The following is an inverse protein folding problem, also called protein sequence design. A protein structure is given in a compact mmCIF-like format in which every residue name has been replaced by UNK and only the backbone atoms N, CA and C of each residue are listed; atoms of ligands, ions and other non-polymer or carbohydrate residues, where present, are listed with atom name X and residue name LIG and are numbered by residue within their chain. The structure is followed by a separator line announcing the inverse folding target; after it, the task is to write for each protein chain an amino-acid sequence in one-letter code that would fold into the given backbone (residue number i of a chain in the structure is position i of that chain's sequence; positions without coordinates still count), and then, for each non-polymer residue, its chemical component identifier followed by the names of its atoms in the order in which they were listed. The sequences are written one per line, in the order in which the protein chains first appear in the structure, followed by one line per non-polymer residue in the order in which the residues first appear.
data_IF_684140199217
#
_entry.id   IF_684140199217
#
_cell.length_a   1.000
_cell.length_b   1.000
_cell.length_c   1.000
_cell.angle_alpha   90.00
_cell.angle_beta   90.00
_cell.angle_gamma   90.00
#
_symmetry.space_group_name_H-M   'P 1'
#
loop_
_entity.id
_entity.type
_entity.pdbx_description
1 polymer ?
#
# COMPACT_ATOMS: atom_id res chain seq x y z
N UNK A 1 -30.25 29.52 -53.05
CA UNK A 1 -30.69 29.05 -52.05
C UNK A 1 -31.20 27.06 -52.26
N UNK A 2 -29.96 26.75 -53.50
CA UNK A 2 -30.99 25.62 -53.85
C UNK A 2 -30.07 24.19 -54.06
N UNK A 3 -28.62 24.73 -53.21
CA UNK A 3 -27.46 23.58 -53.88
C UNK A 3 -27.17 23.10 -52.15
N UNK A 4 -28.23 22.79 -51.06
CA UNK A 4 -27.58 22.02 -50.32
C UNK A 4 -28.42 20.76 -50.13
N UNK A 5 -29.87 20.62 -50.98
CA UNK A 5 -30.54 19.71 -50.87
C UNK A 5 -30.09 18.03 -51.53
N UNK A 6 -29.39 18.71 -52.62
CA UNK A 6 -28.58 17.17 -53.39
C UNK A 6 -27.49 16.42 -53.19
N UNK A 7 -27.29 17.00 -51.86
CA UNK A 7 -25.83 16.26 -50.90
C UNK A 7 -26.48 15.28 -50.29
N UNK A 8 -27.78 15.35 -49.68
CA UNK A 8 -28.25 14.70 -48.44
C UNK A 8 -28.86 13.09 -49.09
N UNK A 9 -29.47 13.16 -50.17
CA UNK A 9 -29.61 11.95 -50.67
C UNK A 9 -29.08 10.71 -51.12
N UNK A 10 -27.35 11.15 -51.51
CA UNK A 10 -26.36 10.40 -51.89
C UNK A 10 -25.22 9.81 -50.72
N UNK A 11 -25.56 10.83 -49.47
CA UNK A 11 -25.28 9.37 -48.41
C UNK A 11 -25.65 8.64 -47.46
N UNK A 12 -27.62 8.63 -48.05
CA UNK A 12 -28.47 7.55 -47.35
C UNK A 12 -28.35 6.01 -48.05
N UNK A 13 -27.74 6.14 -49.45
CA UNK A 13 -27.59 4.87 -50.87
C UNK A 13 -26.40 4.16 -50.30
N UNK A 14 -25.27 4.65 -49.01
CA UNK A 14 -23.98 3.78 -49.21
C UNK A 14 -24.03 2.32 -47.74
N UNK A 15 -25.44 2.71 -47.13
CA UNK A 15 -25.95 1.55 -46.06
C UNK A 15 -26.44 0.12 -46.64
N UNK A 16 -26.27 0.35 -48.14
CA UNK A 16 -27.11 -0.21 -48.62
C UNK A 16 -26.08 -1.74 -49.68
N UNK A 17 -25.05 -1.86 -49.36
CA UNK A 17 -23.67 -2.61 -50.24
C UNK A 17 -23.98 -4.23 -49.51
N UNK A 18 -24.58 -4.26 -48.57
CA UNK A 18 -24.58 -5.89 -47.71
C UNK A 18 -25.62 -6.54 -48.95
N UNK A 19 -25.02 -7.32 -49.89
CA UNK A 19 -26.38 -8.04 -50.27
C UNK A 19 -26.81 -9.12 -49.13
N UNK A 20 -28.08 -9.43 -49.44
CA UNK A 20 -28.55 -9.91 -48.83
C UNK A 20 -28.11 -10.78 -47.86
N UNK A 21 -27.82 -11.51 -48.37
CA UNK A 21 -26.57 -12.75 -48.33
C UNK A 21 -25.30 -12.57 -47.00
N UNK A 22 -25.14 -11.59 -47.27
CA UNK A 22 -24.19 -10.65 -45.91
C UNK A 22 -24.95 -10.62 -45.00
N UNK A 23 -25.99 -9.54 -45.45
CA UNK A 23 -26.80 -9.47 -44.11
C UNK A 23 -27.16 -10.27 -42.80
N UNK A 24 -27.56 -11.65 -43.77
CA UNK A 24 -27.99 -12.63 -42.76
C UNK A 24 -26.82 -13.82 -42.26
N UNK A 25 -25.64 -13.51 -43.03
CA UNK A 25 -24.58 -13.97 -42.32
C UNK A 25 -23.83 -13.49 -41.23
N UNK A 26 -24.10 -11.78 -41.25
CA UNK A 26 -24.04 -11.28 -39.98
C UNK A 26 -24.60 -10.93 -38.89
N UNK A 27 -25.76 -11.51 -39.09
CA UNK A 27 -26.96 -11.83 -38.22
C UNK A 27 -26.78 -12.78 -37.45
N UNK A 28 -26.63 -13.97 -38.15
CA UNK A 28 -26.49 -15.36 -37.58
C UNK A 28 -25.01 -15.59 -36.26
N UNK A 29 -23.52 -14.71 -37.35
CA UNK A 29 -22.51 -14.36 -36.54
C UNK A 29 -22.59 -14.02 -35.12
N UNK A 30 -23.38 -12.91 -35.37
CA UNK A 30 -23.79 -12.29 -34.09
C UNK A 30 -24.19 -12.68 -33.17
N UNK A 31 -25.48 -13.64 -33.57
CA UNK A 31 -26.21 -14.70 -32.57
C UNK A 31 -25.15 -15.69 -31.66
N UNK A 32 -24.88 -15.80 -33.10
CA UNK A 32 -23.31 -17.74 -32.55
C UNK A 32 -22.65 -17.02 -31.30
N UNK A 33 -22.32 -15.44 -31.55
CA UNK A 33 -21.38 -15.10 -30.68
C UNK A 33 -21.87 -14.74 -29.16
N UNK A 34 -23.02 -14.22 -28.93
CA UNK A 34 -23.96 -14.18 -27.81
C UNK A 34 -24.11 -15.04 -27.68
N UNK A 35 -24.62 -16.19 -28.04
CA UNK A 35 -25.22 -17.15 -27.77
C UNK A 35 -23.81 -18.07 -26.64
N UNK A 36 -22.43 -18.25 -27.69
CA UNK A 36 -21.32 -18.34 -26.69
C UNK A 36 -21.01 -18.12 -25.56
N UNK A 37 -21.36 -16.64 -25.39
CA UNK A 37 -20.88 -15.67 -24.11
C UNK A 37 -21.90 -16.26 -23.15
N UNK A 38 -22.80 -16.55 -23.35
CA UNK A 38 -24.25 -17.61 -22.46
C UNK A 38 -23.43 -18.63 -22.21
N UNK A 39 -23.32 -19.26 -22.79
CA UNK A 39 -22.46 -20.96 -22.41
C UNK A 39 -21.04 -20.71 -21.63
N UNK A 40 -20.59 -19.55 -21.83
CA UNK A 40 -19.39 -19.52 -21.32
C UNK A 40 -19.81 -18.67 -19.15
N UNK A 41 -20.95 -18.25 -19.33
CA UNK A 41 -21.31 -17.66 -17.84
C UNK A 41 -22.21 -18.91 -17.62
N UNK A 42 -22.69 -20.18 -18.09
CA UNK A 42 -22.81 -21.22 -17.57
C UNK A 42 -21.62 -22.33 -17.03
N UNK A 43 -20.64 -21.76 -17.02
CA UNK A 43 -19.77 -22.64 -16.60
C UNK A 43 -19.41 -23.51 -17.83
N UNK A 44 -19.74 -23.67 -19.20
CA UNK A 44 -19.12 -24.31 -20.29
C UNK A 44 -17.98 -23.44 -21.26
N UNK A 45 -16.98 -23.50 -20.42
CA UNK A 45 -16.19 -22.76 -21.61
C UNK A 45 -15.58 -23.24 -22.77
N UNK A 46 -15.31 -24.78 -22.55
CA UNK A 46 -15.18 -25.63 -24.44
C UNK A 46 -16.32 -25.27 -25.05
N UNK A 47 -17.22 -25.60 -24.65
CA UNK A 47 -18.67 -25.42 -25.73
C UNK A 47 -18.76 -24.19 -26.05
N UNK A 48 -18.57 -23.11 -25.04
CA UNK A 48 -18.31 -21.22 -25.59
C UNK A 48 -17.28 -21.26 -26.29
N UNK A 49 -15.80 -21.33 -26.44
CA UNK A 49 -14.79 -21.52 -27.28
C UNK A 49 -15.04 -22.11 -28.65
N UNK A 50 -15.24 -23.31 -28.91
CA UNK A 50 -16.01 -23.80 -30.02
C UNK A 50 -17.27 -22.97 -30.90
N UNK A 51 -18.06 -22.78 -30.15
CA UNK A 51 -18.98 -21.73 -30.21
C UNK A 51 -18.86 -20.43 -31.36
N UNK A 52 -17.29 -20.19 -30.46
CA UNK A 52 -16.89 -18.92 -31.11
C UNK A 52 -16.16 -19.20 -32.48
N UNK A 53 -15.28 -20.34 -32.38
CA UNK A 53 -14.65 -20.58 -33.46
C UNK A 53 -15.68 -20.97 -34.82
N UNK A 54 -16.46 -21.40 -34.56
CA UNK A 54 -17.65 -21.68 -35.84
C UNK A 54 -18.46 -20.67 -36.08
N UNK A 55 -18.65 -19.40 -34.85
CA UNK A 55 -19.08 -18.24 -35.57
C UNK A 55 -18.51 -17.22 -36.33
N UNK A 56 -16.79 -17.91 -36.18
CA UNK A 56 -15.68 -17.24 -36.90
C UNK A 56 -15.40 -17.50 -38.43
N UNK A 57 -15.59 -19.19 -38.66
CA UNK A 57 -15.84 -19.96 -39.63
C UNK A 57 -16.89 -19.29 -40.60
N UNK A 58 -18.08 -18.84 -39.85
CA UNK A 58 -19.37 -19.10 -40.38
C UNK A 58 -19.18 -17.40 -41.42
N UNK A 59 -18.35 -16.68 -41.28
CA UNK A 59 -18.07 -15.59 -41.71
C UNK A 59 -17.41 -14.45 -41.26
N UNK A 60 -15.73 -15.29 -41.97
CA UNK A 60 -14.42 -14.86 -41.67
C UNK A 60 -14.22 -13.61 -42.41
N UNK A 61 -15.02 -12.78 -42.63
CA UNK A 61 -14.90 -11.22 -43.44
C UNK A 61 -15.69 -10.55 -42.28
N UNK A 62 -16.97 -10.98 -41.47
CA UNK A 62 -17.64 -10.61 -40.88
C UNK A 62 -17.08 -9.42 -39.70
N UNK A 63 -17.89 -8.50 -39.23
CA UNK A 63 -17.29 -7.44 -38.29
C UNK A 63 -17.07 -8.67 -37.03
N UNK A 64 -17.81 -9.72 -36.67
CA UNK A 64 -17.34 -10.31 -35.08
C UNK A 64 -16.28 -11.37 -35.48
N UNK A 65 -16.04 -11.20 -36.25
CA UNK A 65 -14.65 -12.48 -36.89
C UNK A 65 -13.46 -12.72 -35.87
N UNK A 66 -12.91 -11.12 -35.64
CA UNK A 66 -11.71 -10.82 -35.06
C UNK A 66 -12.25 -10.90 -32.96
N UNK A 67 -13.66 -10.58 -32.96
CA UNK A 67 -13.96 -10.62 -31.51
C UNK A 67 -14.00 -12.01 -31.01
N UNK A 68 -14.84 -12.81 -31.64
CA UNK A 68 -15.24 -14.19 -32.00
C UNK A 68 -13.76 -14.91 -31.79
N UNK A 69 -12.90 -14.88 -32.48
CA UNK A 69 -11.18 -15.06 -32.64
C UNK A 69 -10.80 -15.15 -31.34
N UNK A 70 -10.79 -13.87 -31.23
CA UNK A 70 -10.25 -13.18 -29.74
C UNK A 70 -10.83 -13.72 -28.60
N UNK A 71 -11.72 -13.94 -28.37
CA UNK A 71 -12.69 -14.81 -26.95
C UNK A 71 -12.48 -16.06 -27.25
N UNK A 72 -12.41 -16.52 -27.92
CA UNK A 72 -12.20 -17.94 -28.30
C UNK A 72 -10.61 -18.20 -27.62
N UNK A 73 -9.90 -17.58 -27.97
CA UNK A 73 -8.61 -17.34 -27.66
C UNK A 73 -8.14 -17.35 -26.07
N UNK A 74 -8.93 -16.83 -25.47
CA UNK A 74 -9.18 -16.03 -24.32
C UNK A 74 -9.65 -17.11 -23.43
N UNK A 75 -10.70 -17.65 -23.55
CA UNK A 75 -10.98 -18.96 -23.43
C UNK A 75 -10.00 -20.03 -23.25
N UNK A 76 -9.46 -20.97 -24.36
CA UNK A 76 -8.57 -21.41 -24.54
C UNK A 76 -7.22 -21.04 -22.98
N UNK A 77 -6.90 -19.64 -23.42
CA UNK A 77 -5.74 -19.63 -22.37
C UNK A 77 -6.25 -19.64 -20.74
N UNK A 78 -7.43 -18.75 -20.32
CA UNK A 78 -7.56 -18.32 -18.77
C UNK A 78 -9.07 -19.65 -18.58
N UNK A 79 -9.30 -20.30 -19.09
CA UNK A 79 -10.47 -20.96 -18.64
C UNK A 79 -10.07 -22.46 -18.65
N UNK A 80 -9.81 -22.98 -20.11
CA UNK A 80 -9.20 -24.28 -20.69
C UNK A 80 -8.12 -24.46 -19.81
N UNK A 81 -6.93 -23.72 -19.93
CA UNK A 81 -5.60 -23.86 -19.54
C UNK A 81 -4.88 -24.46 -20.53
N UNK A 82 -5.13 -24.27 -22.15
CA UNK A 82 -4.58 -24.81 -23.34
C UNK A 82 -3.85 -23.72 -24.00
N UNK A 83 -2.74 -23.54 -23.63
CA UNK A 83 -1.68 -21.98 -23.82
C UNK A 83 -1.41 -22.06 -25.53
N UNK A 84 -1.33 -23.58 -26.16
CA UNK A 84 -1.14 -23.96 -27.20
C UNK A 84 -1.88 -23.57 -28.84
N UNK A 85 -3.28 -23.97 -28.13
CA UNK A 85 -4.22 -23.57 -29.02
C UNK A 85 -4.98 -21.90 -28.69
N UNK A 86 -4.77 -21.52 -27.45
CA UNK A 86 -4.76 -20.24 -27.32
C UNK A 86 -3.80 -18.98 -28.47
N UNK A 87 -2.34 -19.61 -27.95
CA UNK A 87 -1.18 -18.67 -29.21
C UNK A 87 -1.71 -19.06 -30.30
N UNK A 88 -1.85 -20.44 -30.95
CA UNK A 88 -2.53 -20.29 -32.64
C UNK A 88 -3.90 -19.77 -32.90
N UNK A 89 -4.75 -19.66 -32.25
CA UNK A 89 -5.85 -18.61 -32.36
C UNK A 89 -5.22 -17.16 -32.37
N UNK A 90 -4.60 -16.66 -31.33
CA UNK A 90 -4.02 -15.07 -31.56
C UNK A 90 -3.30 -14.86 -32.75
N UNK A 91 -2.63 -15.84 -32.84
CA UNK A 91 -1.42 -15.80 -33.99
C UNK A 91 -2.59 -15.94 -35.33
N UNK A 92 -3.65 -16.49 -35.44
CA UNK A 92 -4.27 -15.95 -36.80
C UNK A 92 -5.38 -15.10 -36.44
N UNK A 93 -5.70 -14.12 -35.24
CA UNK A 93 -6.00 -12.86 -35.14
C UNK A 93 -4.98 -11.88 -35.90
N UNK A 94 -3.85 -11.93 -34.86
CA UNK A 94 -2.99 -11.23 -35.88
C UNK A 94 -2.61 -11.28 -37.31
N UNK A 95 -2.68 -12.28 -37.84
CA UNK A 95 -2.63 -12.43 -39.17
C UNK A 95 -3.83 -11.78 -40.30
N UNK A 96 -4.75 -12.47 -39.57
CA UNK A 96 -5.90 -12.28 -40.40
C UNK A 96 -6.61 -10.81 -40.30
N UNK A 97 -6.55 -10.35 -39.01
CA UNK A 97 -7.60 -8.48 -38.23
C UNK A 97 -6.05 -7.86 -38.05
N UNK A 98 -4.76 -7.61 -38.59
CA UNK A 98 -4.18 -6.43 -38.27
C UNK A 98 -4.25 -5.28 -37.14
N UNK A 99 -5.22 -4.90 -37.77
CA UNK A 99 -5.98 -3.29 -37.48
C UNK A 99 -7.12 -3.56 -36.13
N UNK A 100 -7.34 -4.40 -35.90
CA UNK A 100 -9.00 -5.24 -34.95
C UNK A 100 -8.16 -4.50 -33.67
N UNK A 101 -9.26 -4.12 -32.78
CA UNK A 101 -8.83 -3.45 -31.87
C UNK A 101 -8.28 -4.83 -30.28
N UNK A 102 -9.16 -6.01 -30.54
CA UNK A 102 -8.09 -7.06 -30.04
C UNK A 102 -6.95 -7.64 -30.69
N UNK A 103 -6.31 -7.25 -31.57
CA UNK A 103 -4.92 -7.14 -32.51
C UNK A 103 -3.87 -7.01 -31.35
N UNK A 104 -3.96 -6.13 -30.94
CA UNK A 104 -2.86 -4.78 -29.89
C UNK A 104 -3.11 -5.90 -28.46
N UNK A 105 -3.81 -6.48 -28.58
CA UNK A 105 -4.06 -7.28 -26.85
C UNK A 105 -3.45 -8.89 -27.01
N UNK A 106 -4.07 -9.08 -28.40
CA UNK A 106 -3.55 -10.27 -28.84
C UNK A 106 -1.66 -10.58 -29.21
N UNK A 107 -1.27 -9.59 -29.31
CA UNK A 107 0.38 -9.15 -29.92
C UNK A 107 1.03 -9.87 -27.91
N UNK A 108 0.50 -8.82 -27.27
CA UNK A 108 1.10 -9.23 -26.15
C UNK A 108 0.88 -10.71 -25.57
N UNK A 109 -0.29 -10.81 -25.89
CA UNK A 109 -0.77 -12.37 -25.51
C UNK A 109 0.60 -13.70 -25.98
N UNK A 110 0.38 -12.99 -27.02
CA UNK A 110 1.57 -14.14 -28.04
C UNK A 110 2.64 -14.05 -27.77
N UNK A 111 3.41 -12.59 -27.74
CA UNK A 111 4.78 -12.45 -26.81
C UNK A 111 4.88 -13.03 -25.55
N UNK A 112 3.40 -13.23 -24.53
CA UNK A 112 3.87 -13.87 -23.66
C UNK A 112 4.29 -15.46 -23.68
N UNK A 113 3.32 -15.90 -24.03
CA UNK A 113 2.73 -17.75 -24.51
C UNK A 113 3.85 -17.61 -24.79
N UNK A 114 4.55 -17.39 -26.13
CA UNK A 114 5.64 -17.99 -26.76
C UNK A 114 6.73 -18.06 -26.11
N UNK A 115 6.81 -16.93 -25.11
CA UNK A 115 8.16 -17.12 -24.53
C UNK A 115 8.24 -17.81 -23.17
N UNK A 116 7.17 -17.99 -22.71
CA UNK A 116 7.04 -19.43 -21.51
C UNK A 116 6.46 -20.74 -22.14
N UNK A 117 6.27 -21.37 -23.32
CA UNK A 117 6.35 -22.20 -23.59
C UNK A 117 7.64 -23.49 -23.65
N UNK A 118 8.58 -22.84 -23.35
CA UNK A 118 10.21 -23.59 -23.06
C UNK A 118 10.19 -24.74 -22.31
N UNK A 119 9.47 -24.81 -21.27
CA UNK A 119 8.79 -25.98 -20.25
C UNK A 119 7.79 -27.33 -21.24
N UNK A 120 7.30 -26.98 -21.99
CA UNK A 120 6.29 -27.41 -22.50
C UNK A 120 4.77 -27.33 -22.08
N UNK A 121 3.90 -27.36 -22.98
CA UNK A 121 2.76 -26.90 -22.68
C UNK A 121 2.21 -27.63 -21.55
N UNK A 122 2.22 -28.48 -21.17
CA UNK A 122 2.02 -28.91 -19.60
C UNK A 122 2.13 -28.50 -18.45
N UNK A 123 3.44 -27.73 -18.94
CA UNK A 123 4.00 -27.30 -17.42
C UNK A 123 3.28 -25.62 -17.38
N UNK A 124 3.42 -25.24 -18.26
CA UNK A 124 2.61 -23.31 -18.40
C UNK A 124 0.79 -24.08 -18.34
N UNK A 125 0.48 -24.73 -18.78
CA UNK A 125 -0.73 -25.38 -18.02
C UNK A 125 -0.93 -25.27 -16.71
N UNK A 126 -0.56 -25.90 -16.33
CA UNK A 126 -0.10 -26.18 -14.86
C UNK A 126 0.14 -25.23 -13.76
N UNK A 127 0.50 -24.26 -14.50
CA UNK A 127 1.29 -22.58 -13.74
C UNK A 127 0.25 -21.97 -13.33
N UNK A 128 -0.35 -21.75 -14.94
CA UNK A 128 -1.78 -20.77 -15.17
C UNK A 128 -2.85 -21.22 -14.37
N UNK A 129 -3.02 -22.45 -14.27
CA UNK A 129 -3.88 -23.22 -13.54
C UNK A 129 -3.95 -23.21 -12.00
N UNK A 130 -2.85 -23.17 -11.60
CA UNK A 130 -2.35 -22.73 -9.52
C UNK A 130 -2.85 -21.51 -9.71
N UNK A 131 -2.38 -20.46 -10.17
CA UNK A 131 -1.87 -19.42 -9.65
C UNK A 131 -3.42 -18.78 -10.68
N UNK A 132 -4.69 -19.06 -11.15
CA UNK A 132 -5.87 -18.68 -11.45
C UNK A 132 -6.59 -19.35 -10.72
N UNK A 133 -6.54 -19.84 -9.85
CA UNK A 133 -7.68 -21.13 -9.11
C UNK A 133 -7.24 -20.96 -7.81
N UNK A 134 -5.79 -20.27 -7.33
CA UNK A 134 -5.83 -19.75 -6.44
C UNK A 134 -6.15 -18.95 -5.08
N UNK A 135 -7.05 -18.06 -6.00
CA UNK A 135 -8.20 -17.36 -5.11
C UNK A 135 -9.36 -18.17 -4.73
N UNK A 136 -9.90 -19.43 -5.43
CA UNK A 136 -10.78 -20.21 -5.04
C UNK A 136 -9.70 -21.70 -4.11
N UNK A 137 -9.06 -21.41 -3.71
CA UNK A 137 -8.28 -22.78 -3.33
C UNK A 137 -7.68 -22.05 -2.34
N UNK A 138 -7.24 -23.21 -0.99
CA UNK A 138 -6.53 -22.51 -0.19
C UNK A 138 -5.06 -22.44 -0.90
N UNK A 139 -4.56 -20.84 -0.39
CA UNK A 139 -3.11 -20.14 -0.83
C UNK A 139 -1.83 -21.30 -0.63
N UNK A 140 -1.90 -21.71 0.56
CA UNK A 140 -1.19 -22.26 0.84
C UNK A 140 -0.79 -23.64 -0.21
N UNK A 141 -1.78 -24.63 0.09
CA UNK A 141 -1.98 -25.66 -1.33
C UNK A 141 -1.86 -25.54 -2.70
N UNK A 142 -1.64 -24.57 -3.06
CA UNK A 142 -1.36 -23.72 -4.34
C UNK A 142 0.16 -23.15 -4.59
N UNK A 143 0.35 -22.59 -3.29
CA UNK A 143 1.80 -22.45 -3.11
C UNK A 143 2.71 -23.75 -3.24
N UNK A 144 2.37 -24.67 -2.48
CA UNK A 144 3.21 -25.98 -2.23
C UNK A 144 3.11 -26.86 -3.71
N UNK A 145 1.73 -27.02 -4.66
CA UNK A 145 1.56 -27.48 -5.71
C UNK A 145 2.69 -26.48 -7.02
N UNK A 146 2.41 -25.24 -6.65
CA UNK A 146 3.74 -24.55 -6.94
C UNK A 146 5.09 -24.65 -7.21
N UNK A 147 5.37 -25.15 -6.34
CA UNK A 147 6.91 -25.06 -5.00
C UNK A 147 6.98 -26.35 -5.87
N UNK A 148 6.05 -27.46 -5.88
CA UNK A 148 6.52 -28.54 -6.66
C UNK A 148 6.99 -29.01 -7.96
N UNK A 149 6.05 -28.11 -8.85
CA UNK A 149 6.13 -27.70 -10.49
C UNK A 149 7.54 -27.15 -10.74
N UNK A 150 8.13 -26.16 -10.18
CA UNK A 150 8.96 -25.15 -10.27
C UNK A 150 10.77 -26.42 -9.78
N UNK A 151 10.16 -27.16 -8.57
CA UNK A 151 11.02 -28.28 -8.55
C UNK A 151 11.45 -28.80 -9.50
N UNK A 152 10.48 -29.30 -10.04
CA UNK A 152 10.35 -30.39 -11.11
C UNK A 152 11.20 -29.89 -12.53
N UNK A 153 10.82 -28.60 -12.82
CA UNK A 153 11.15 -27.68 -14.06
C UNK A 153 11.83 -26.48 -13.41
N UNK A 154 13.06 -26.67 -13.25
CA UNK A 154 14.14 -25.21 -12.97
C UNK A 154 14.40 -24.15 -13.38
N UNK A 155 14.44 -25.11 -14.86
CA UNK A 155 15.10 -24.00 -16.40
C UNK A 155 13.63 -23.69 -16.69
N UNK A 156 12.13 -23.47 -16.31
CA UNK A 156 11.54 -23.18 -16.17
C UNK A 156 11.31 -21.47 -16.83
N UNK A 157 11.23 -20.80 -17.67
CA UNK A 157 11.14 -19.50 -17.27
C UNK A 157 10.23 -18.75 -17.15
N UNK A 158 9.37 -19.70 -16.18
CA UNK A 158 8.82 -18.63 -15.25
C UNK A 158 9.16 -19.14 -13.57
N UNK A 159 10.22 -19.75 -13.54
CA UNK A 159 10.92 -20.12 -12.37
C UNK A 159 10.75 -18.95 -10.93
N UNK A 160 11.17 -17.89 -11.46
CA UNK A 160 11.45 -16.76 -10.63
C UNK A 160 10.21 -16.14 -10.20
N UNK A 161 9.48 -15.73 -11.38
CA UNK A 161 7.83 -15.41 -11.25
C UNK A 161 7.02 -16.33 -9.99
N UNK A 162 7.16 -17.72 -10.47
CA UNK A 162 6.42 -18.39 -9.52
C UNK A 162 6.74 -18.52 -8.13
N UNK A 163 8.19 -18.53 -8.03
CA UNK A 163 8.89 -18.18 -6.63
C UNK A 163 8.19 -16.88 -6.01
N UNK A 164 8.25 -15.79 -6.41
CA UNK A 164 7.51 -14.60 -6.41
C UNK A 164 6.25 -14.94 -5.55
N UNK A 165 5.45 -16.08 -6.44
CA UNK A 165 4.48 -15.89 -6.89
C UNK A 165 3.67 -16.59 -5.18
N UNK A 166 4.70 -17.77 -4.93
CA UNK A 166 4.74 -19.06 -3.54
C UNK A 166 4.91 -17.58 -2.36
N UNK A 167 6.10 -16.60 -2.55
CA UNK A 167 5.85 -16.10 -1.12
C UNK A 167 4.92 -15.31 -1.36
N UNK A 168 4.59 -14.30 -2.00
CA UNK A 168 2.99 -13.52 -1.61
C UNK A 168 1.82 -14.15 -1.52
N UNK A 169 1.97 -15.22 -2.04
CA UNK A 169 0.87 -16.69 -1.45
C UNK A 169 1.11 -16.86 -0.08
N UNK A 170 2.04 -17.21 0.79
CA UNK A 170 2.51 -17.51 2.04
C UNK A 170 1.91 -16.06 2.55
N UNK A 171 2.78 -15.06 2.73
CA UNK A 171 2.23 -13.91 3.39
C UNK A 171 1.28 -13.75 3.35
N UNK A 172 0.16 -13.33 2.14
CA UNK A 172 -1.05 -13.44 2.24
C UNK A 172 -2.05 -14.77 3.02
N UNK A 173 -1.46 -15.89 3.18
CA UNK A 173 -2.01 -16.97 3.75
C UNK A 173 -1.24 -16.58 5.48
N UNK A 174 -0.71 -15.57 5.30
CA UNK A 174 -0.37 -15.38 7.30
C UNK A 174 1.35 -16.25 7.70
N UNK A 175 2.09 -17.03 6.76
CA UNK A 175 2.72 -17.66 6.87
C UNK A 175 4.24 -16.95 6.38
N UNK A 176 4.30 -15.71 7.16
CA UNK A 176 5.11 -14.50 7.31
C UNK A 176 6.93 -15.11 7.05
N UNK A 177 6.78 -16.00 7.90
CA UNK A 177 8.40 -17.01 7.91
C UNK A 177 8.68 -17.43 7.18
N UNK A 178 7.74 -18.43 6.53
CA UNK A 178 8.00 -19.22 4.97
C UNK A 178 8.51 -18.41 3.96
N UNK A 179 7.35 -17.05 3.41
CA UNK A 179 7.46 -16.69 2.90
C UNK A 179 8.62 -15.80 3.02
N UNK A 180 9.25 -15.45 3.41
CA UNK A 180 10.40 -14.81 3.41
C UNK A 180 11.90 -16.06 3.62
N UNK A 181 11.88 -16.78 3.62
CA UNK A 181 12.38 -18.02 3.33
C UNK A 181 12.41 -18.00 1.75
N UNK A 182 11.64 -17.92 1.08
CA UNK A 182 11.44 -18.08 -0.22
C UNK A 182 12.32 -16.93 -0.87
N UNK A 183 11.56 -15.74 -0.55
CA UNK A 183 12.75 -14.31 -0.61
C UNK A 183 14.07 -14.64 -0.66
N UNK A 184 14.39 -15.26 0.67
CA UNK A 184 16.06 -15.49 0.92
C UNK A 184 16.43 -16.13 -0.29
N UNK A 185 15.89 -17.72 -0.53
CA UNK A 185 16.19 -17.80 -1.82
C UNK A 185 16.62 -17.24 -3.19
N UNK A 186 15.40 -16.74 -3.29
CA UNK A 186 15.18 -15.69 -4.65
C UNK A 186 16.39 -14.37 -4.37
N UNK A 187 16.86 -13.85 -3.34
CA UNK A 187 17.74 -12.64 -2.85
C UNK A 187 19.06 -13.56 -2.98
N UNK A 188 19.36 -14.56 -2.99
CA UNK A 188 20.48 -15.41 -3.17
C UNK A 188 20.81 -15.89 -4.48
N UNK A 189 20.16 -15.67 -5.47
CA UNK A 189 20.10 -16.20 -7.04
C UNK A 189 20.96 -15.22 -8.02
N UNK A 190 21.43 -16.09 -9.10
CA UNK A 190 22.38 -15.01 -9.62
C UNK A 190 21.30 -13.84 -10.45
N UNK A 191 20.49 -13.77 -10.24
CA UNK A 191 19.97 -12.81 -11.10
C UNK A 191 19.78 -11.13 -9.96
N UNK A 192 20.39 -10.06 -10.77
CA UNK A 192 20.31 -9.03 -9.83
C UNK A 192 19.03 -8.32 -9.59
N UNK A 193 18.31 -8.66 -10.76
CA UNK A 193 17.10 -7.81 -11.01
C UNK A 193 15.99 -8.57 -10.06
N UNK A 194 15.80 -9.98 -10.41
CA UNK A 194 15.12 -10.68 -9.31
C UNK A 194 15.57 -10.59 -7.47
N UNK A 195 17.26 -10.53 -7.26
CA UNK A 195 17.80 -10.43 -6.12
C UNK A 195 17.05 -8.89 -5.63
N UNK A 196 17.10 -8.26 -6.27
CA UNK A 196 16.72 -6.44 -5.80
C UNK A 196 15.40 -6.47 -5.37
N UNK A 197 14.39 -7.11 -6.30
CA UNK A 197 13.31 -6.65 -6.04
C UNK A 197 12.74 -8.04 -4.35
N UNK A 198 13.39 -8.87 -4.56
CA UNK A 198 13.32 -10.06 -3.71
C UNK A 198 13.68 -9.25 -1.88
N UNK A 199 15.03 -8.68 -2.23
CA UNK A 199 15.01 -7.84 -1.10
C UNK A 199 14.23 -6.45 -0.91
N UNK A 200 13.91 -5.68 -1.62
CA UNK A 200 12.69 -5.14 -1.18
C UNK A 200 11.28 -5.97 -0.47
N UNK A 201 11.08 -6.35 -1.31
CA UNK A 201 9.67 -7.10 -0.34
C UNK A 201 10.34 -7.74 1.10
N UNK A 202 11.59 -8.24 1.38
CA UNK A 202 11.73 -8.96 2.95
C UNK A 202 12.02 -7.72 3.44
N UNK A 203 12.65 -6.06 2.72
CA UNK A 203 12.57 -4.73 3.89
C UNK A 203 11.55 -4.18 3.68
N UNK A 204 10.45 -4.78 3.23
CA UNK A 204 8.85 -4.26 3.50
C UNK A 204 7.99 -4.79 4.61
N UNK A 205 8.39 -6.48 4.12
CA UNK A 205 7.45 -7.37 5.48
C UNK A 205 8.11 -7.39 6.92
N UNK A 206 9.71 -6.75 6.48
CA UNK A 206 10.61 -6.74 8.35
C UNK A 206 10.16 -5.61 8.92
N UNK A 207 9.88 -4.10 7.77
CA UNK A 207 9.29 -2.86 8.27
C UNK A 207 8.23 -3.20 8.75
N UNK A 208 7.02 -4.10 8.36
CA UNK A 208 5.16 -4.41 8.58
C UNK A 208 5.63 -5.17 9.74
N UNK A 209 6.82 -6.17 10.45
CA UNK A 209 6.73 -6.69 11.73
C UNK A 209 7.13 -5.97 12.51
N UNK A 210 7.83 -4.60 12.11
CA UNK A 210 8.84 -3.77 13.09
C UNK A 210 9.89 -4.05 13.63
N UNK A 211 10.39 -4.85 12.42
CA UNK A 211 11.55 -5.43 12.31
C UNK A 211 12.52 -4.46 11.38
N UNK A 212 13.14 -3.35 11.91
CA UNK A 212 13.93 -2.24 11.09
C UNK A 212 15.05 -2.14 11.26
N UNK A 213 16.24 -3.04 12.07
CA UNK A 213 17.28 -3.56 11.66
C UNK A 213 17.36 -4.43 10.69
N UNK A 214 16.43 -5.49 10.48
CA UNK A 214 16.98 -6.39 9.49
C UNK A 214 16.32 -5.93 8.20
N UNK A 215 15.07 -4.76 8.36
CA UNK A 215 14.87 -3.89 6.87
C UNK A 215 16.60 -3.51 6.32
N UNK A 216 17.02 -2.94 7.41
CA UNK A 216 18.02 -2.40 7.23
C UNK A 216 19.13 -3.06 6.41
N UNK A 217 19.56 -4.56 6.98
CA UNK A 217 20.17 -5.37 6.60
C UNK A 217 19.99 -5.83 4.94
N UNK A 218 18.41 -5.86 4.36
CA UNK A 218 17.92 -6.26 3.21
C UNK A 218 18.27 -4.99 2.74
N UNK A 219 17.82 -3.72 2.79
CA UNK A 219 18.40 -2.76 1.95
C UNK A 219 20.05 -2.24 1.57
N UNK A 220 20.79 -2.82 2.76
CA UNK A 220 22.07 -3.04 2.46
C UNK A 220 22.96 -4.16 1.76
N UNK A 221 22.38 -5.44 1.92
CA UNK A 221 22.63 -6.26 0.56
C UNK A 221 21.86 -5.75 -0.50
N UNK A 222 20.83 -4.93 -1.24
CA UNK A 222 20.30 -5.00 -2.38
C UNK A 222 21.39 -3.51 -2.79
N UNK A 223 21.99 -2.80 -2.11
CA UNK A 223 22.53 -1.77 -2.00
C UNK A 223 24.51 -2.20 -2.85
N UNK A 224 24.63 -3.47 -2.70
CA UNK A 224 25.93 -4.05 -2.65
C UNK A 224 25.90 -4.60 -4.00
N UNK A 225 24.36 -4.81 -4.45
CA UNK A 225 24.56 -5.37 -6.27
C UNK A 225 24.72 -3.97 -6.97
N UNK A 226 24.85 -3.15 -7.03
CA UNK A 226 24.82 -1.61 -7.11
C UNK A 226 24.24 -0.90 -8.29
N UNK A 227 24.71 -0.19 -9.74
CA UNK A 227 24.27 0.58 -10.26
C UNK A 227 22.66 1.07 -9.52
N UNK A 228 21.48 1.07 -9.88
CA UNK A 228 20.28 1.58 -10.15
C UNK A 228 19.84 0.87 -8.55
N UNK A 229 20.03 -0.08 -8.18
CA UNK A 229 19.89 -0.35 -7.03
C UNK A 229 19.88 0.00 -5.84
N UNK A 230 21.50 0.61 -5.35
CA UNK A 230 22.01 1.11 -4.58
C UNK A 230 21.14 2.74 -4.51
N UNK A 231 20.94 3.20 -5.74
CA UNK A 231 19.96 4.40 -5.18
C UNK A 231 18.59 4.27 -4.55
N UNK A 232 18.10 2.94 -5.32
CA UNK A 232 16.62 2.32 -4.77
C UNK A 232 16.72 1.75 -2.94
N UNK A 233 17.90 1.26 -2.82
CA UNK A 233 18.40 1.10 -1.38
C UNK A 233 18.49 1.69 -0.29
N UNK A 234 19.18 3.18 -1.35
CA UNK A 234 19.67 4.29 -0.40
C UNK A 234 18.16 5.20 -0.06
N UNK A 235 17.28 5.25 -1.20
CA UNK A 235 15.74 6.10 -0.62
C UNK A 235 15.13 5.48 -0.06
N UNK A 236 15.25 3.88 0.13
CA UNK A 236 14.32 3.24 0.87
C UNK A 236 15.20 3.20 2.55
N UNK A 237 16.56 3.17 2.54
CA UNK A 237 17.11 3.51 3.73
C UNK A 237 16.52 4.77 4.54
N UNK A 238 16.45 5.74 3.78
CA UNK A 238 15.97 7.21 4.50
C UNK A 238 14.24 6.87 4.92
N UNK A 239 13.74 5.84 4.21
CA UNK A 239 12.58 5.95 4.47
C UNK A 239 12.44 5.32 5.87
N UNK A 240 13.24 4.22 5.79
CA UNK A 240 13.87 3.49 6.97
C UNK A 240 13.75 4.84 8.56
N UNK A 241 15.06 5.81 8.74
CA UNK A 241 15.12 6.16 9.41
C UNK A 241 13.85 7.59 9.98
N UNK A 242 13.10 7.23 8.72
CA UNK A 242 12.11 8.75 8.97
C UNK A 242 10.54 8.04 9.93
N UNK A 243 10.65 6.37 9.46
CA UNK A 243 9.75 5.42 9.94
C UNK A 243 10.45 4.95 11.59
N UNK A 244 11.15 4.87 11.95
CA UNK A 244 12.43 4.88 13.12
C UNK A 244 12.24 6.44 14.00
N UNK A 245 12.26 7.21 13.58
CA UNK A 245 12.27 8.32 14.17
C UNK A 245 10.46 8.71 14.44
N UNK A 246 9.71 8.40 13.40
CA UNK A 246 8.37 8.35 13.72
C UNK A 246 7.77 7.36 15.20
N UNK A 247 8.50 6.28 15.04
CA UNK A 247 8.22 5.19 15.97
C UNK A 247 9.05 5.59 17.56
N UNK A 248 9.81 6.30 17.07
CA UNK A 248 10.82 6.54 18.28
C UNK A 248 10.02 8.14 19.11
N UNK A 249 9.46 9.33 18.48
CA UNK A 249 9.31 10.20 19.12
C UNK A 249 8.04 9.67 20.08
N UNK A 250 6.99 9.29 20.12
CA UNK A 250 6.01 8.92 21.12
C UNK A 250 7.06 8.72 22.31
N UNK A 251 7.99 7.59 22.54
CA UNK A 251 8.73 6.75 23.57
C UNK A 251 9.80 8.03 24.10
N UNK A 252 10.17 8.64 23.27
CA UNK A 252 10.87 10.24 23.35
C UNK A 252 10.58 10.99 24.27
N UNK A 253 9.28 11.53 23.65
CA UNK A 253 8.09 12.66 24.12
C UNK A 253 7.42 12.08 26.09
N UNK A 254 7.14 10.61 26.04
CA UNK A 254 6.55 10.54 27.00
C UNK A 254 7.55 10.06 27.95
N UNK A 255 8.74 10.10 28.29
CA UNK A 255 9.87 10.19 28.81
C UNK A 255 9.82 11.14 29.20
N UNK A 256 10.52 11.93 28.59
CA UNK A 256 10.68 13.65 28.60
C UNK A 256 9.47 14.60 29.57
N UNK A 257 8.46 13.69 29.17
CA UNK A 257 7.14 14.25 29.64
C UNK A 257 7.35 13.67 31.81
N UNK A 258 7.02 12.21 31.39
CA UNK A 258 7.38 11.69 32.90
C UNK A 258 8.80 12.19 33.47
N UNK A 259 9.33 12.18 33.47
CA UNK A 259 10.96 13.30 33.55
C UNK A 259 10.23 14.31 34.12
N UNK A 260 9.73 15.51 33.58
CA UNK A 260 9.42 16.69 34.03
C UNK A 260 8.68 17.24 34.79
N UNK A 261 7.68 16.03 34.82
CA UNK A 261 6.34 15.68 35.97
C UNK A 261 7.30 15.23 37.10
N UNK A 262 8.05 14.52 37.09
CA UNK A 262 8.50 13.88 38.28
C UNK A 262 9.85 14.90 39.31
N UNK A 263 10.43 15.73 38.33
CA UNK A 263 10.75 16.98 38.67
C UNK A 263 10.10 18.14 39.66
N UNK A 264 8.83 18.15 38.88
CA UNK A 264 8.02 19.28 39.27
C UNK A 264 7.68 18.79 41.05
N UNK A 265 6.97 17.52 41.23
CA UNK A 265 7.23 16.62 42.42
C UNK A 265 8.18 16.92 43.60
N UNK A 266 9.64 16.82 43.12
CA UNK A 266 10.61 16.44 43.95
C UNK A 266 10.62 18.59 44.28
N UNK A 267 10.54 18.72 43.75
CA UNK A 267 10.80 20.62 43.79
C UNK A 267 9.33 20.59 44.78
N UNK A 268 8.14 20.53 44.76
CA UNK A 268 7.43 20.42 45.57
C UNK A 268 7.30 20.32 46.75
N UNK A 269 7.93 18.49 47.08
CA UNK A 269 7.92 18.36 48.46
C UNK A 269 9.27 18.61 49.05
N UNK A 270 10.50 19.23 47.92
CA UNK A 270 11.78 20.04 48.70
C UNK A 270 11.25 21.41 49.24
N UNK A 271 10.33 21.86 48.95
CA UNK A 271 9.71 23.25 49.09
C UNK A 271 8.91 23.25 50.30
N UNK A 272 8.37 22.28 50.51
CA UNK A 272 7.81 21.91 51.61
C UNK A 272 7.86 21.75 52.71
N UNK A 273 9.13 21.05 52.88
CA UNK A 273 10.07 20.40 53.33
C UNK A 273 10.94 21.62 53.78
N UNK A 274 11.27 22.35 52.94
CA UNK A 274 12.56 23.56 53.43
C UNK A 274 11.44 24.68 54.27
N UNK A 275 10.16 24.46 54.57
CA UNK A 275 9.07 25.31 54.69
C UNK A 275 8.17 24.75 56.80
N UNK A 276 9.39 24.10 56.54
CA UNK A 276 9.00 22.77 57.85
C UNK A 276 8.91 23.79 59.30
N UNK A 277 9.14 24.35 59.25
CA UNK A 277 9.39 25.43 60.45
C UNK A 277 7.86 26.21 60.96
N UNK A 278 7.26 26.69 59.52
CA UNK A 278 6.11 27.71 59.95
C UNK A 278 4.92 26.83 58.94
N UNK A 279 4.46 25.67 59.71
CA UNK A 279 3.92 24.04 58.89
C UNK A 279 2.46 24.26 59.39
N UNK A 280 1.58 25.11 58.78
CA UNK A 280 0.28 24.76 59.14
C UNK A 280 -0.40 23.90 58.59
N UNK A 281 -1.16 23.35 58.87
CA UNK A 281 -1.88 22.24 57.61
C UNK A 281 -2.76 22.69 56.88
N UNK A 282 -3.20 24.44 57.19
CA UNK A 282 -3.43 25.23 55.85
C UNK A 282 -3.17 25.01 54.54
N UNK A 283 -1.69 24.79 54.33
CA UNK A 283 -1.15 24.48 53.02
C UNK A 283 -0.96 23.06 52.75
N UNK A 284 -1.73 22.57 52.82
CA UNK A 284 -1.63 20.43 52.31
C UNK A 284 -3.00 21.04 51.55
N UNK A 285 -3.77 21.89 51.98
CA UNK A 285 -5.35 22.11 50.73
C UNK A 285 -4.58 22.90 49.76
N UNK A 286 -4.30 22.13 48.50
CA UNK A 286 -4.28 22.99 46.80
C UNK A 286 -5.36 24.17 47.24
N UNK A 287 -4.59 25.06 47.09
CA UNK A 287 -6.14 26.40 46.65
C UNK A 287 -7.05 25.81 45.71
N UNK A 288 -8.46 26.12 46.29
CA UNK A 288 -9.70 25.81 44.89
C UNK A 288 -9.01 25.81 43.77
N UNK A 289 -8.49 27.05 43.10
CA UNK A 289 -8.11 27.24 42.25
C UNK A 289 -6.96 25.93 41.49
N UNK A 290 -5.86 25.57 42.50
CA UNK A 290 -5.00 23.89 42.12
C UNK A 290 -6.04 23.19 41.78
N UNK A 291 -7.08 22.86 42.37
CA UNK A 291 -7.77 21.60 42.09
C UNK A 291 -8.93 22.23 40.71
N UNK A 292 -9.60 23.61 40.61
CA UNK A 292 -10.10 23.58 39.51
C UNK A 292 -9.12 23.61 38.30
N UNK A 293 -8.20 23.39 38.05
CA UNK A 293 -7.18 23.58 37.36
C UNK A 293 -6.48 21.70 37.02
N UNK A 294 -6.41 20.90 37.84
CA UNK A 294 -6.29 19.79 38.40
C UNK A 294 -7.63 18.81 37.60
N UNK A 295 -8.57 19.66 37.74
CA UNK A 295 -10.11 19.03 36.97
C UNK A 295 -10.23 18.65 35.94
N UNK A 296 -10.06 20.43 35.50
CA UNK A 296 -9.67 21.15 33.87
C UNK A 296 -8.72 20.15 33.34
N UNK A 297 -7.87 19.95 33.43
CA UNK A 297 -6.73 19.37 32.86
C UNK A 297 -7.05 17.99 32.58
N UNK A 298 -7.64 17.43 34.08
CA UNK A 298 -8.11 16.34 33.72
C UNK A 298 -8.97 15.61 33.12
N UNK A 299 -9.89 16.68 32.94
CA UNK A 299 -11.23 16.54 31.90
C UNK A 299 -10.74 16.53 30.08
N UNK A 300 -9.75 17.51 30.24
CA UNK A 300 -9.14 17.80 28.26
C UNK A 300 -8.68 16.70 28.07
N UNK A 301 -7.66 15.85 29.39
CA UNK A 301 -6.84 14.47 28.77
C UNK A 301 -7.47 13.50 28.88
N UNK A 302 -8.66 13.12 29.26
CA UNK A 302 -9.47 12.53 28.93
C UNK A 302 -10.34 12.70 27.53
N UNK A 303 -10.56 13.53 27.37
CA UNK A 303 -11.39 14.35 26.28
C UNK A 303 -10.00 13.65 25.16
N UNK A 304 -8.90 14.36 25.02
CA UNK A 304 -8.17 14.31 23.81
C UNK A 304 -7.70 12.43 23.98
N UNK A 305 -7.63 11.76 24.96
CA UNK A 305 -7.41 10.39 24.79
C UNK A 305 -8.66 9.63 23.77
N UNK A 306 -9.91 10.38 23.33
CA UNK A 306 -10.88 9.99 22.38
C UNK A 306 -10.19 10.05 21.27
N UNK A 307 -9.25 10.28 20.66
CA UNK A 307 -8.15 9.98 19.64
C UNK A 307 -8.72 10.51 18.51
N UNK A 308 -9.58 12.14 18.23
CA UNK A 308 -9.75 12.84 16.78
C UNK A 308 -8.66 14.05 16.57
N UNK A 309 -8.47 14.47 15.48
CA UNK A 309 -7.89 15.79 15.42
C UNK A 309 -7.95 16.58 15.94
N UNK A 310 -9.15 17.03 16.65
CA UNK A 310 -9.29 18.32 17.39
C UNK A 310 -8.54 18.04 18.85
N UNK A 311 -8.59 16.63 19.22
CA UNK A 311 -7.54 16.39 20.42
C UNK A 311 -6.32 17.04 20.60
N UNK A 312 -5.44 16.77 19.51
CA UNK A 312 -4.27 17.55 19.30
C UNK A 312 -4.14 19.06 19.62
N UNK A 313 -5.15 19.94 18.93
CA UNK A 313 -5.85 21.41 18.95
C UNK A 313 -5.41 21.62 20.61
N UNK A 314 -6.54 20.57 20.95
CA UNK A 314 -7.02 21.29 22.47
C UNK A 314 -5.61 21.07 23.32
N UNK A 315 -4.89 19.96 23.20
CA UNK A 315 -3.97 19.63 23.89
C UNK A 315 -2.44 20.82 23.82
N UNK A 316 -2.34 20.92 22.54
CA UNK A 316 -1.94 22.39 22.54
C UNK A 316 -2.09 23.43 23.13
N UNK A 317 -3.50 23.68 22.83
CA UNK A 317 -4.25 25.13 23.94
C UNK A 317 -3.95 25.01 25.22
N UNK A 318 -4.27 23.62 25.77
CA UNK A 318 -3.80 23.26 27.11
C UNK A 318 -2.34 23.44 27.31
N UNK A 319 -1.49 23.37 26.93
CA UNK A 319 0.15 23.50 26.79
C UNK A 319 0.36 25.09 27.09
N UNK A 320 -0.19 25.94 26.32
CA UNK A 320 -0.40 27.43 25.65
C UNK A 320 -0.67 27.67 27.06
N UNK A 321 -1.90 27.51 27.56
CA UNK A 321 -2.70 27.86 29.12
C UNK A 321 -1.80 27.54 30.00
N UNK A 322 -1.31 26.45 30.03
CA UNK A 322 -0.43 26.21 31.72
C UNK A 322 0.82 27.08 31.54
N UNK A 323 1.21 26.89 30.14
CA UNK A 323 2.56 28.33 30.09
C UNK A 323 2.12 29.70 30.58
N UNK A 324 1.14 30.02 29.79
CA UNK A 324 0.42 31.07 30.53
C UNK A 324 0.27 31.71 31.94
N UNK A 325 -0.22 30.52 32.95
CA UNK A 325 -0.58 30.75 34.28
C UNK A 325 0.76 30.14 35.29
N UNK A 326 1.40 29.41 34.77
CA UNK A 326 2.85 29.52 35.42
C UNK A 326 3.84 30.12 35.30
N UNK A 327 4.21 31.34 34.27
CA UNK A 327 4.83 32.37 34.38
C UNK A 327 4.29 33.30 35.22
N UNK A 328 3.34 34.06 35.36
CA UNK A 328 2.67 34.82 36.71
C UNK A 328 3.25 34.38 37.94
N UNK A 329 2.77 32.83 37.93
CA UNK A 329 3.37 32.45 39.20
C UNK A 329 4.91 32.40 39.88
N UNK A 330 5.46 31.92 38.61
CA UNK A 330 7.09 32.40 39.06
C UNK A 330 7.33 33.56 39.12
N UNK A 331 6.58 34.88 38.28
CA UNK A 331 6.67 36.59 38.76
C UNK A 331 6.35 36.84 39.68
N UNK A 332 5.21 36.14 40.50
CA UNK A 332 4.28 36.55 42.10
C UNK A 332 5.64 35.81 43.26
N UNK A 333 6.68 34.69 42.76
CA UNK A 333 8.07 35.07 43.61
C UNK A 333 8.70 36.32 43.58
N UNK A 334 8.82 37.24 42.76
CA UNK A 334 9.72 38.71 43.02
C UNK A 334 8.79 39.43 43.92
N UNK A 335 7.80 38.83 44.93
CA UNK A 335 7.35 39.92 46.05
C UNK A 335 8.76 39.78 47.01
N UNK A 336 8.69 41.10 47.57
CA UNK A 336 10.20 41.20 48.64
C UNK A 336 9.96 39.84 49.68
N UNK A 337 10.89 39.50 49.89
CA UNK A 337 11.81 38.45 50.98
C UNK A 337 11.52 37.14 51.17
N UNK A 338 12.31 36.67 49.69
CA UNK A 338 12.89 35.68 49.49
C UNK A 338 13.81 34.99 48.25
N UNK A 339 15.02 35.36 48.50
CA UNK A 339 16.02 35.32 47.48
C UNK A 339 16.51 33.76 47.65
N UNK A 340 15.54 32.90 46.56
CA UNK A 340 16.08 31.64 46.10
C UNK A 340 17.18 31.87 45.29
N UNK A 341 18.65 30.98 44.76
CA UNK A 341 19.40 31.79 44.30
C UNK A 341 18.85 31.76 42.43
N UNK A 342 19.33 32.35 41.50
CA UNK A 342 18.46 32.82 40.33
C UNK A 342 17.96 31.31 39.53
N UNK A 343 19.61 30.87 39.24
CA UNK A 343 19.87 29.72 39.02
C UNK A 343 18.93 28.57 38.91
N UNK A 344 18.62 28.38 40.35
CA UNK A 344 17.79 27.05 40.36
C UNK A 344 16.41 27.41 39.81
N UNK A 345 15.58 28.73 39.68
CA UNK A 345 14.17 29.21 39.19
C UNK A 345 14.60 28.92 37.85
N UNK A 346 15.35 29.51 36.84
CA UNK A 346 15.80 29.64 35.44
C UNK A 346 15.53 28.03 35.27
N UNK A 347 16.37 27.33 35.96
CA UNK A 347 15.93 25.84 35.50
C UNK A 347 14.79 25.11 36.00
N UNK A 348 13.78 25.45 36.53
CA UNK A 348 12.75 24.81 37.07
C UNK A 348 11.82 25.25 36.01
N UNK A 349 12.20 26.45 35.55
CA UNK A 349 11.36 27.02 34.28
C UNK A 349 11.65 26.47 33.30
N UNK A 350 12.82 26.37 32.58
CA UNK A 350 12.89 25.28 31.85
C UNK A 350 12.18 24.09 31.90
N UNK A 351 12.77 23.12 32.59
CA UNK A 351 11.99 21.71 33.16
C UNK A 351 10.39 21.99 32.85
N UNK A 352 9.72 22.69 33.46
CA UNK A 352 8.31 23.16 32.89
C UNK A 352 8.11 23.38 31.43
N UNK A 353 8.82 24.40 30.89
CA UNK A 353 8.65 24.35 29.63
C UNK A 353 9.22 23.22 28.66
N UNK A 354 9.97 22.42 29.05
CA UNK A 354 10.15 20.87 28.54
C UNK A 354 9.04 20.11 28.44
N UNK A 355 8.11 20.35 29.48
CA UNK A 355 6.97 19.11 29.75
C UNK A 355 6.45 19.79 29.13
N UNK A 356 5.52 20.78 28.84
CA UNK A 356 4.62 21.50 28.27
C UNK A 356 4.78 21.20 26.71
N UNK A 357 6.17 21.53 26.41
CA UNK A 357 6.56 20.82 24.99
C UNK A 357 6.26 19.59 24.39
N UNK A 358 6.75 18.77 25.45
CA UNK A 358 6.44 17.13 25.32
C UNK A 358 5.30 16.81 25.10
N UNK A 359 4.46 17.58 25.91
CA UNK A 359 3.08 17.08 26.09
C UNK A 359 2.72 17.43 24.77
N UNK A 360 2.34 18.49 24.29
CA UNK A 360 2.04 19.19 23.09
C UNK A 360 2.39 18.50 22.28
N UNK A 361 3.69 18.15 21.82
CA UNK A 361 4.37 17.12 20.61
C UNK A 361 3.70 15.63 20.90
N UNK A 362 3.65 15.24 21.95
CA UNK A 362 2.56 14.16 21.79
C UNK A 362 1.11 13.91 21.80
N UNK A 363 0.72 15.24 21.74
CA UNK A 363 -1.01 15.39 21.20
C UNK A 363 -1.05 15.38 19.58
N UNK A 364 -0.17 16.09 19.39
CA UNK A 364 -0.14 16.25 17.85
C UNK A 364 0.68 15.47 17.06
N UNK A 365 1.05 14.30 17.79
CA UNK A 365 1.29 12.72 17.13
C UNK A 365 0.88 12.05 17.35
N UNK A 366 -0.16 11.79 18.48
CA UNK A 366 -1.55 11.31 18.83
C UNK A 366 -2.46 11.62 17.74
N UNK A 367 -2.25 12.43 17.40
CA UNK A 367 -3.45 13.30 16.29
C UNK A 367 -2.92 13.06 15.05
N UNK A 368 -1.90 12.09 14.69
CA UNK A 368 -1.63 12.23 13.37
C UNK A 368 -1.51 13.79 12.42
N UNK A 369 -0.96 14.33 13.48
CA UNK A 369 -1.18 15.77 12.72
C UNK A 369 0.27 16.34 12.62
N UNK A 370 1.65 15.45 12.99
CA UNK A 370 2.87 16.10 12.47
C UNK A 370 3.08 16.21 10.77
N UNK A 371 2.73 15.48 9.89
CA UNK A 371 2.94 16.23 8.78
C UNK A 371 2.63 17.58 8.31
N UNK A 372 1.45 18.12 8.64
CA UNK A 372 0.67 18.93 8.62
C UNK A 372 1.32 20.05 9.20
N UNK A 373 1.86 19.87 10.47
CA UNK A 373 2.71 20.92 11.23
C UNK A 373 4.03 21.16 10.56
N UNK A 374 4.90 19.97 10.27
CA UNK A 374 6.11 19.92 9.50
C UNK A 374 5.89 20.64 8.27
N UNK A 375 5.09 20.46 7.37
CA UNK A 375 4.51 21.48 6.24
C UNK A 375 4.60 22.64 6.46
N UNK A 376 3.36 23.31 7.56
CA UNK A 376 3.39 24.61 7.65
C UNK A 376 4.97 25.04 8.14
N UNK A 377 5.55 24.77 8.93
CA UNK A 377 6.75 25.40 9.29
C UNK A 377 8.00 25.38 8.24
N UNK A 378 7.75 24.36 7.30
CA UNK A 378 7.94 24.34 5.97
C UNK A 378 8.09 25.19 5.11
N UNK A 379 6.96 25.49 4.71
CA UNK A 379 6.23 26.44 3.43
C UNK A 379 5.48 27.71 4.37
N UNK A 380 5.16 27.56 5.33
CA UNK A 380 4.19 28.60 5.82
C UNK A 380 2.99 28.24 5.74
N UNK A 381 1.79 29.25 6.20
CA UNK A 381 0.44 28.64 6.73
C UNK A 381 -0.13 29.01 5.10
N UNK A 382 0.30 29.32 4.30
CA UNK A 382 0.00 29.61 3.06
C UNK A 382 0.69 29.13 1.64
N UNK A 383 1.34 28.13 2.11
CA UNK A 383 2.09 26.99 0.95
C UNK A 383 1.42 25.85 0.35
#
# INVERSE_FOLDING_TARGET
MLSKLAVASLALVTAAGLGPQQARHAGAQRESFYAALRLEREGKPREAAEKLIAAYEMDTKGSYAPEALGEAARIFERKLFEPRRALELYGKLLEQYPQSRQSRRAMARVKWLSGHLDAGEQVLAEYMRTTVQANQQNLEDAARRLEKLLDQHPNFSLAVEGRFWIASALERAGKKAEALKVLEQIAGGDNPEASARALGQIATMRIAGGDFDGAEDAYRKMAKLGGKWRMTAEAGMRQLVKLERERALPAVTTVSYCTSLSWAWVFFIASAWRRRKRFSYRWLVPTLESWLYLGAMMGLYLWASGGTTHTARALAAMGAMTFAVLLPAGLYWRLPGTRPGSGLLVLHLLVLSAGVLSAALMAIQGAGMMEQLLHTIRFGVNG
#
